data_IF_341440688056
#
_entry.id   IF_341440688056
#
_cell.length_a   1.000
_cell.length_b   1.000
_cell.length_c   1.000
_cell.angle_alpha   90.00
_cell.angle_beta   90.00
_cell.angle_gamma   90.00
#
_symmetry.space_group_name_H-M   'P 1'
#
loop_
_entity.id
_entity.type
_entity.pdbx_description
1 polymer ?
#
# COMPACT_ATOMS: atom_id res chain seq x y z
N UNK A 1 43.80 -31.60 -36.68
CA UNK A 1 43.17 -30.50 -37.57
C UNK A 1 42.42 -30.72 -37.33
N UNK A 2 41.10 -30.15 -36.41
CA UNK A 2 41.13 -28.99 -36.05
C UNK A 2 40.86 -28.48 -34.65
N UNK A 3 40.98 -27.21 -34.40
CA UNK A 3 40.65 -26.74 -33.03
C UNK A 3 39.46 -25.87 -32.61
N UNK A 4 38.45 -26.06 -32.38
CA UNK A 4 37.34 -25.15 -31.28
C UNK A 4 37.60 -24.95 -30.35
N UNK A 5 38.07 -23.80 -29.88
CA UNK A 5 38.28 -23.01 -28.71
C UNK A 5 37.10 -22.00 -28.59
N UNK A 6 36.05 -22.37 -27.72
CA UNK A 6 34.94 -21.58 -27.64
C UNK A 6 35.24 -20.96 -25.98
N UNK A 7 35.74 -19.89 -25.74
CA UNK A 7 35.25 -18.89 -25.12
C UNK A 7 34.39 -17.78 -24.82
N UNK A 8 33.07 -18.72 -24.48
CA UNK A 8 32.09 -17.78 -23.95
C UNK A 8 32.14 -17.26 -22.86
N UNK A 9 32.74 -16.29 -22.55
CA UNK A 9 32.24 -15.02 -21.21
C UNK A 9 31.39 -14.42 -21.42
N UNK A 10 30.10 -14.88 -21.25
CA UNK A 10 28.99 -14.01 -21.27
C UNK A 10 29.67 -12.71 -20.03
N UNK A 11 29.79 -11.69 -20.77
CA UNK A 11 29.89 -10.26 -19.82
C UNK A 11 28.23 -9.95 -19.91
N UNK A 12 27.82 -9.92 -18.31
CA UNK A 12 26.60 -9.22 -18.08
C UNK A 12 27.11 -7.86 -17.20
N UNK A 13 27.02 -7.13 -18.87
CA UNK A 13 27.33 -5.86 -18.26
C UNK A 13 25.74 -4.99 -18.64
N UNK A 14 25.18 -5.75 -17.63
CA UNK A 14 23.65 -4.65 -17.75
C UNK A 14 24.10 -3.33 -17.10
N UNK A 15 24.72 -2.32 -17.99
CA UNK A 15 24.88 -1.18 -17.55
C UNK A 15 23.58 -0.34 -17.74
N UNK A 16 22.75 -0.18 -16.57
CA UNK A 16 21.76 0.90 -16.39
C UNK A 16 22.11 2.13 -17.37
N UNK A 17 21.24 2.48 -18.08
CA UNK A 17 21.85 3.93 -19.17
C UNK A 17 21.48 5.10 -18.38
N UNK A 18 22.23 5.56 -17.35
CA UNK A 18 22.05 6.80 -16.80
C UNK A 18 21.63 7.80 -17.18
N UNK A 19 21.29 8.18 -18.76
CA UNK A 19 20.61 9.14 -18.80
C UNK A 19 19.02 8.90 -19.12
N UNK A 20 18.77 8.22 -18.78
CA UNK A 20 16.70 8.02 -18.80
C UNK A 20 16.64 8.49 -17.15
N UNK A 21 16.10 10.06 -16.94
CA UNK A 21 15.37 10.10 -16.04
C UNK A 21 14.46 9.35 -15.34
N UNK A 22 14.76 8.77 -14.19
CA UNK A 22 13.72 7.45 -13.90
C UNK A 22 12.25 8.79 -13.76
N UNK A 23 11.10 7.70 -14.23
CA UNK A 23 9.81 9.07 -14.36
C UNK A 23 9.63 9.43 -12.85
N UNK A 24 8.95 10.76 -12.71
CA UNK A 24 8.60 11.53 -11.71
C UNK A 24 7.59 9.90 -10.98
N UNK A 25 8.13 9.89 -9.98
CA UNK A 25 6.96 9.38 -9.08
C UNK A 25 5.17 9.72 -9.28
N UNK A 26 4.34 8.66 -9.74
CA UNK A 26 3.41 9.22 -9.58
C UNK A 26 2.11 9.82 -8.54
N UNK A 27 1.70 11.49 -8.96
CA UNK A 27 1.20 11.69 -7.38
C UNK A 27 -0.48 11.14 -7.22
N UNK A 28 -0.88 10.74 -6.14
CA UNK A 28 -2.25 10.19 -5.59
C UNK A 28 -3.06 11.00 -6.11
N UNK A 29 -3.41 10.39 -7.10
CA UNK A 29 -5.03 10.72 -7.42
C UNK A 29 -5.81 9.71 -7.40
N UNK A 30 -7.41 9.86 -7.23
CA UNK A 30 -8.70 9.51 -7.22
C UNK A 30 -8.93 8.38 -7.57
N UNK A 31 -8.44 8.41 -9.06
CA UNK A 31 -8.05 6.71 -10.42
C UNK A 31 -7.53 5.83 -10.48
N UNK A 32 -6.46 6.20 -8.72
CA UNK A 32 -6.09 5.31 -8.12
C UNK A 32 -6.90 3.95 -7.47
N UNK A 33 -7.68 4.69 -6.36
CA UNK A 33 -8.84 4.16 -5.47
C UNK A 33 -9.91 3.92 -6.52
N UNK A 34 -10.51 4.20 -7.50
CA UNK A 34 -11.61 4.18 -7.98
C UNK A 34 -11.90 3.60 -9.55
N UNK A 35 -10.13 3.66 -10.45
CA UNK A 35 -10.37 2.93 -11.82
C UNK A 35 -9.52 1.66 -12.06
N UNK A 36 -8.86 1.11 -11.33
CA UNK A 36 -8.07 -0.08 -10.91
C UNK A 36 -7.72 -0.39 -9.23
N UNK A 37 -8.98 -0.99 -9.42
CA UNK A 37 -8.50 -1.79 -7.95
C UNK A 37 -7.64 -2.56 -7.72
N UNK A 38 -6.77 -3.41 -8.96
CA UNK A 38 -6.14 -3.89 -9.15
C UNK A 38 -4.24 -3.30 -9.13
N UNK A 39 -4.20 -2.12 -9.26
CA UNK A 39 -3.24 -1.18 -8.95
C UNK A 39 -2.34 -1.03 -7.68
N UNK A 40 -3.26 -0.77 -6.98
CA UNK A 40 -3.30 -0.22 -5.47
C UNK A 40 -2.74 -1.88 -5.05
N UNK A 41 -3.98 -2.53 -5.17
CA UNK A 41 -4.00 -4.52 -4.41
C UNK A 41 -2.32 -4.84 -4.99
N UNK A 42 -1.74 -4.86 -6.39
CA UNK A 42 -0.82 -5.22 -6.96
C UNK A 42 0.55 -4.19 -6.36
N UNK A 43 0.38 -3.28 -6.27
CA UNK A 43 1.58 -2.38 -5.62
C UNK A 43 1.60 -2.33 -3.94
N UNK A 44 0.32 -2.93 -3.07
CA UNK A 44 0.75 -3.48 -1.78
C UNK A 44 1.15 -4.84 -1.59
N UNK A 45 0.67 -5.99 -2.50
CA UNK A 45 1.40 -7.51 -2.93
C UNK A 45 2.93 -7.29 -3.39
N UNK A 46 3.30 -6.34 -3.84
CA UNK A 46 4.72 -6.37 -4.48
C UNK A 46 5.23 -5.85 -3.23
N UNK A 47 5.38 -4.85 -2.80
CA UNK A 47 5.90 -4.00 -1.83
C UNK A 47 5.62 -5.21 -0.56
N UNK A 48 4.84 -6.13 -0.22
CA UNK A 48 5.18 -6.95 0.76
C UNK A 48 5.75 -8.20 0.51
N UNK A 49 5.79 -8.66 -0.74
CA UNK A 49 6.70 -9.58 -1.51
C UNK A 49 8.60 -9.20 -1.49
N UNK A 50 8.50 -7.58 -1.52
CA UNK A 50 10.06 -7.43 -1.41
C UNK A 50 10.34 -7.10 -0.38
N UNK A 51 9.83 -6.73 0.92
CA UNK A 51 10.13 -6.43 1.99
C UNK A 51 9.57 -7.52 2.91
N UNK A 52 8.71 -7.80 3.27
CA UNK A 52 8.35 -8.13 4.18
C UNK A 52 7.96 -10.23 4.12
N UNK A 53 7.88 -10.98 3.09
CA UNK A 53 7.81 -12.18 2.91
C UNK A 53 9.56 -12.80 2.65
N UNK A 54 10.25 -11.80 1.86
CA UNK A 54 11.67 -11.86 2.05
C UNK A 54 12.80 -11.03 3.08
N UNK A 55 11.71 -10.75 3.94
CA UNK A 55 12.70 -10.18 5.51
C UNK A 55 13.85 -11.04 6.28
N UNK A 56 13.43 -12.60 6.04
CA UNK A 56 14.28 -13.37 6.80
C UNK A 56 15.94 -13.72 5.44
N UNK A 57 15.41 -13.58 4.24
CA UNK A 57 16.34 -13.70 3.06
C UNK A 57 17.13 -12.24 3.40
N UNK A 58 17.01 -11.05 3.21
CA UNK A 58 17.31 -9.65 3.59
C UNK A 58 18.35 -9.81 5.10
N UNK A 59 17.74 -10.13 6.26
CA UNK A 59 18.33 -9.93 7.26
C UNK A 59 19.71 -10.82 7.29
N UNK A 60 19.78 -12.52 6.64
CA UNK A 60 20.53 -13.23 6.73
C UNK A 60 21.53 -13.15 5.32
N UNK A 61 21.15 -12.04 4.31
CA UNK A 61 22.31 -11.70 3.60
C UNK A 61 23.27 -10.84 4.39
N UNK A 62 22.29 -9.49 4.92
CA UNK A 62 23.43 -9.02 5.32
C UNK A 62 24.03 -9.33 6.64
N UNK A 63 23.54 -10.88 7.24
CA UNK A 63 24.67 -11.29 8.15
C UNK A 63 25.74 -12.12 8.15
N UNK A 64 25.36 -12.79 6.80
CA UNK A 64 26.53 -13.64 6.05
C UNK A 64 27.51 -12.84 5.22
N UNK A 65 26.99 -11.48 4.71
CA UNK A 65 27.91 -10.85 3.85
C UNK A 65 29.22 -10.17 4.77
N UNK A 66 29.13 -10.43 6.35
CA UNK A 66 30.24 -9.68 7.28
C UNK A 66 30.58 -10.78 7.92
N UNK A 67 31.82 -11.47 7.52
CA UNK A 67 32.33 -12.65 8.47
C UNK A 67 31.57 -13.04 9.83
N UNK A 68 31.38 -14.36 10.36
CA UNK A 68 30.76 -14.61 11.65
C UNK A 68 31.17 -14.37 12.58
N UNK A 69 31.98 -13.78 12.62
CA UNK A 69 33.59 -13.24 14.28
C UNK A 69 32.80 -11.82 14.47
N UNK A 70 32.04 -11.14 13.91
CA UNK A 70 31.20 -9.79 14.20
C UNK A 70 30.65 -9.59 15.43
N UNK A 71 30.89 -8.54 16.58
CA UNK A 71 29.95 -8.93 17.93
C UNK A 71 28.86 -8.75 17.72
N UNK A 72 27.94 -9.12 18.92
CA UNK A 72 26.12 -8.89 18.77
C UNK A 72 25.69 -7.63 18.59
N UNK A 73 26.98 -6.31 18.92
CA UNK A 73 26.24 -5.10 18.82
C UNK A 73 26.18 -4.70 17.14
N UNK A 74 27.10 -5.13 16.01
CA UNK A 74 27.23 -4.87 14.81
C UNK A 74 25.96 -5.46 14.61
N UNK A 75 25.57 -6.82 14.80
CA UNK A 75 24.59 -6.91 14.12
C UNK A 75 22.85 -6.20 14.31
N UNK A 76 22.80 -6.17 15.71
CA UNK A 76 21.61 -5.29 16.05
C UNK A 76 21.90 -3.73 15.26
N UNK A 77 23.11 -3.55 14.94
CA UNK A 77 23.06 -1.92 14.03
C UNK A 77 22.46 -1.85 12.74
N UNK A 78 23.05 -3.02 12.22
CA UNK A 78 22.56 -3.06 10.81
C UNK A 78 21.20 -3.58 10.50
N UNK A 79 20.75 -4.60 11.52
CA UNK A 79 19.50 -4.41 11.62
C UNK A 79 18.56 -3.37 12.08
N UNK A 80 18.99 -2.38 12.48
CA UNK A 80 18.18 -1.06 12.43
C UNK A 80 18.15 -0.26 11.44
N UNK A 81 19.59 -0.42 10.96
CA UNK A 81 19.56 0.02 9.42
C UNK A 81 18.73 -0.31 8.87
N UNK A 82 18.60 -1.47 8.44
CA UNK A 82 17.37 -2.33 7.41
C UNK A 82 16.13 -1.44 8.06
N UNK A 83 15.67 -1.42 8.95
CA UNK A 83 14.43 -1.06 9.84
C UNK A 83 14.17 0.61 9.52
N UNK A 84 15.58 1.34 9.67
CA UNK A 84 15.06 2.18 9.56
C UNK A 84 15.20 2.77 7.88
N UNK A 85 16.18 2.27 7.06
CA UNK A 85 16.07 2.91 5.76
C UNK A 85 15.17 1.97 4.79
N UNK A 86 14.55 0.81 5.31
CA UNK A 86 14.17 0.27 3.96
C UNK A 86 12.55 -0.24 4.55
N UNK A 87 12.69 -0.54 5.94
CA UNK A 87 11.48 -1.31 6.17
C UNK A 87 10.49 -0.03 6.89
N UNK A 88 10.19 0.65 7.59
CA UNK A 88 9.96 2.42 7.84
C UNK A 88 8.99 3.13 6.51
N UNK A 89 10.01 3.23 5.89
CA UNK A 89 9.67 3.73 4.21
C UNK A 89 8.36 3.13 3.53
N UNK A 90 8.47 2.10 4.08
CA UNK A 90 8.03 0.81 2.81
C UNK A 90 6.56 0.62 3.49
N UNK A 91 6.45 0.42 5.29
CA UNK A 91 5.31 0.55 5.80
C UNK A 91 4.90 2.29 5.55
N UNK A 92 5.66 2.93 5.98
CA UNK A 92 4.50 4.24 5.69
C UNK A 92 3.58 4.24 4.48
N UNK A 93 4.66 4.61 2.97
CA UNK A 93 4.08 4.53 2.24
C UNK A 93 2.48 3.33 1.56
N UNK A 94 2.85 2.46 2.01
CA UNK A 94 1.73 1.30 2.36
C UNK A 94 0.11 1.80 3.27
N UNK A 95 0.56 2.42 4.32
CA UNK A 95 -0.54 3.06 5.28
C UNK A 95 -0.59 4.35 4.43
N UNK A 96 -0.05 5.24 3.60
CA UNK A 96 -0.22 5.98 3.08
C UNK A 96 -1.55 6.10 1.85
N UNK A 97 -1.20 5.12 1.15
CA UNK A 97 -2.00 4.96 0.05
C UNK A 97 -3.32 4.47 0.73
N UNK A 98 -3.49 3.03 1.34
CA UNK A 98 -4.84 2.78 2.48
C UNK A 98 -5.43 3.98 2.81
N UNK A 99 -4.94 4.83 3.37
CA UNK A 99 -5.73 5.90 3.94
C UNK A 99 -6.24 6.80 3.25
N UNK A 100 -5.34 7.54 2.37
CA UNK A 100 -5.88 7.99 1.24
C UNK A 100 -6.80 7.47 0.62
N UNK A 101 -6.97 6.44 0.15
CA UNK A 101 -8.30 5.11 -0.52
C UNK A 101 -9.25 5.61 0.91
N UNK A 102 -9.32 5.13 1.98
CA UNK A 102 -10.72 4.99 2.69
C UNK A 102 -11.34 7.05 3.21
N UNK A 103 -10.11 7.88 2.99
CA UNK A 103 -10.96 9.17 3.44
C UNK A 103 -11.52 9.46 1.18
N UNK A 104 -11.03 9.02 0.51
CA UNK A 104 -11.54 9.01 -1.30
C UNK A 104 -12.81 8.74 -1.04
N UNK A 105 -13.37 7.39 -0.53
CA UNK A 105 -14.37 6.39 -0.15
C UNK A 105 -15.37 7.42 0.56
N UNK A 106 -14.91 7.56 1.94
CA UNK A 106 -15.57 8.91 2.88
C UNK A 106 -16.11 9.95 1.94
N UNK A 107 -15.44 10.59 1.37
CA UNK A 107 -15.51 11.58 -0.20
C UNK A 107 -16.86 11.39 -0.49
N UNK A 108 -16.96 10.10 -1.43
CA UNK A 108 -17.58 9.58 -2.52
C UNK A 108 -19.03 9.54 -1.29
N UNK A 109 -19.02 8.55 -0.36
CA UNK A 109 -19.73 8.89 0.26
C UNK A 109 -21.27 10.04 0.71
N UNK A 110 -19.84 11.19 0.80
CA UNK A 110 -20.91 12.29 0.97
C UNK A 110 -21.33 13.28 -0.46
N UNK A 111 -20.53 12.64 -1.22
CA UNK A 111 -21.02 13.13 -2.80
C UNK A 111 -22.20 12.86 -3.11
N UNK A 112 -22.09 11.54 -3.22
CA UNK A 112 -23.33 10.62 -2.94
C UNK A 112 -24.55 11.10 -2.50
N UNK A 113 -24.34 11.23 -1.10
CA UNK A 113 -25.30 11.09 -0.48
C UNK A 113 -26.29 12.67 -0.44
N UNK A 114 -25.60 14.01 -1.24
CA UNK A 114 -25.86 15.60 -1.35
C UNK A 114 -26.30 15.14 -2.75
N UNK A 115 -25.60 14.78 -3.76
CA UNK A 115 -25.96 14.17 -4.93
C UNK A 115 -27.52 13.43 -5.15
N UNK A 116 -28.28 12.84 -3.88
CA UNK A 116 -28.77 11.82 -4.45
C UNK A 116 -30.38 12.34 -4.62
N UNK A 117 -30.67 12.12 -6.29
CA UNK A 117 -32.17 12.87 -6.44
C UNK A 117 -33.53 12.59 -5.91
N UNK A 118 -33.76 12.01 -5.30
CA UNK A 118 -34.80 11.44 -4.09
C UNK A 118 -34.74 12.12 -3.48
N UNK A 119 -33.66 12.83 -2.83
CA UNK A 119 -33.65 13.85 -1.54
C UNK A 119 -33.60 15.36 -1.92
N UNK A 120 -33.71 15.67 -3.12
CA UNK A 120 -33.60 17.07 -4.17
C UNK A 120 -35.10 17.11 -4.73
N UNK A 121 -35.85 15.96 -4.55
CA UNK A 121 -36.86 16.06 -5.04
C UNK A 121 -38.12 16.35 -4.23
N UNK A 122 -38.97 17.38 -4.48
CA UNK A 122 -40.03 17.92 -3.18
C UNK A 122 -41.33 17.09 -3.47
N UNK A 123 -42.21 16.66 -2.88
CA UNK A 123 -43.46 15.55 -2.71
C UNK A 123 -44.24 16.10 -4.12
N UNK A 124 -44.69 17.25 -4.36
CA UNK A 124 -45.06 17.18 -6.16
C UNK A 124 -44.35 17.01 -6.81
N UNK A 125 -42.63 16.63 -6.80
CA UNK A 125 -42.75 16.26 -8.01
C UNK A 125 -42.62 15.31 -7.88
N UNK A 126 -42.47 14.24 -7.02
CA UNK A 126 -41.95 13.16 -6.68
C UNK A 126 -43.88 12.54 -7.25
N UNK A 127 -45.01 12.89 -6.95
CA UNK A 127 -46.12 12.56 -7.04
C UNK A 127 -46.37 12.79 -8.83
N UNK A 128 -45.52 13.80 -9.79
CA UNK A 128 -46.00 13.86 -10.73
C UNK A 128 -44.92 12.73 -11.82
N UNK A 129 -44.10 12.87 -11.10
CA UNK A 129 -42.96 11.69 -11.51
C UNK A 129 -43.61 10.18 -11.61
N UNK A 130 -44.61 9.88 -10.37
CA UNK A 130 -45.67 8.74 -10.46
C UNK A 130 -46.40 8.68 -11.26
N UNK A 131 -47.09 9.83 -11.60
CA UNK A 131 -48.40 9.81 -12.39
C UNK A 131 -47.66 9.95 -14.01
N UNK A 132 -46.57 10.24 -14.21
CA UNK A 132 -45.80 9.86 -15.78
C UNK A 132 -44.95 8.10 -15.93
N UNK A 133 -44.87 7.72 -14.65
CA UNK A 133 -44.21 6.50 -14.43
C UNK A 133 -44.46 5.62 -13.49
N UNK A 134 -45.32 5.02 -12.97
CA UNK A 134 -45.43 4.11 -11.46
C UNK A 134 -43.87 3.82 -11.24
N UNK A 135 -43.28 3.54 -11.65
CA UNK A 135 -41.58 2.65 -11.67
C UNK A 135 -40.74 3.71 -11.00
N UNK A 136 -40.83 5.22 -11.77
CA UNK A 136 -39.43 6.47 -11.61
C UNK A 136 -38.77 6.10 -10.40
N UNK A 137 -39.35 5.92 -9.21
CA UNK A 137 -39.27 5.85 -8.07
C UNK A 137 -38.16 4.76 -7.45
N UNK A 138 -38.77 3.64 -8.03
CA UNK A 138 -37.73 2.23 -7.90
C UNK A 138 -36.87 2.30 -8.67
N UNK A 139 -36.80 3.33 -9.73
CA UNK A 139 -35.88 3.03 -10.76
C UNK A 139 -34.53 4.19 -10.01
N UNK A 140 -34.65 5.18 -9.39
CA UNK A 140 -34.05 5.40 -8.96
C UNK A 140 -33.34 5.39 -7.54
N UNK A 141 -34.25 5.06 -6.62
CA UNK A 141 -33.72 4.32 -5.33
C UNK A 141 -32.67 2.89 -5.94
N UNK A 142 -33.05 2.08 -6.72
CA UNK A 142 -32.29 0.96 -7.64
C UNK A 142 -30.82 1.37 -7.83
N UNK A 143 -30.96 2.43 -8.51
CA UNK A 143 -29.86 3.09 -9.20
C UNK A 143 -28.70 3.64 -8.00
N UNK A 144 -29.61 4.35 -6.70
CA UNK A 144 -28.67 5.13 -5.79
C UNK A 144 -28.63 3.72 -4.81
N UNK A 145 -28.62 2.60 -5.17
CA UNK A 145 -28.22 1.62 -3.70
C UNK A 145 -27.23 1.09 -4.47
N UNK A 146 -27.14 0.58 -5.95
CA UNK A 146 -26.00 0.16 -6.67
C UNK A 146 -25.09 0.52 -6.29
N UNK A 147 -24.86 2.31 -6.64
CA UNK A 147 -23.85 3.34 -6.66
C UNK A 147 -23.67 2.75 -4.78
N UNK A 148 -24.71 2.92 -3.94
CA UNK A 148 -24.37 2.72 -2.56
C UNK A 148 -23.67 1.31 -2.48
N UNK A 149 -23.54 0.56 -2.61
CA UNK A 149 -23.27 -0.84 -2.93
C UNK A 149 -21.85 -0.92 -3.62
N UNK A 150 -21.39 -0.24 -4.26
CA UNK A 150 -20.37 0.12 -5.19
C UNK A 150 -19.24 0.30 -3.87
N UNK A 151 -19.50 1.41 -3.81
CA UNK A 151 -18.96 2.42 -2.55
C UNK A 151 -18.72 1.58 -1.19
N UNK A 152 -19.37 1.01 -1.01
CA UNK A 152 -19.39 0.15 0.42
C UNK A 152 -18.24 -1.04 0.04
N UNK A 153 -18.15 -1.92 -1.26
CA UNK A 153 -17.45 -2.99 -1.81
C UNK A 153 -15.76 -2.26 -1.96
N UNK A 154 -15.70 -1.45 -1.61
CA UNK A 154 -14.63 -0.32 -1.94
C UNK A 154 -13.96 0.00 -0.45
N UNK A 155 -14.66 0.40 0.34
CA UNK A 155 -14.56 0.69 1.20
C UNK A 155 -13.86 -0.61 2.36
N UNK A 156 -14.90 -1.81 1.92
CA UNK A 156 -14.56 -2.71 2.79
C UNK A 156 -13.54 -3.60 2.45
N UNK A 157 -13.17 -3.70 1.31
CA UNK A 157 -11.79 -4.19 0.33
C UNK A 157 -10.48 -3.20 1.55
N UNK A 158 -10.26 -1.64 1.30
CA UNK A 158 -9.59 -1.16 1.93
C UNK A 158 -9.83 -1.10 3.46
N UNK A 159 -10.66 -1.12 3.78
CA UNK A 159 -10.65 -1.81 5.58
C UNK A 159 -9.94 -3.13 6.11
N UNK A 160 -10.35 -3.98 4.86
CA UNK A 160 -9.25 -5.27 5.18
C UNK A 160 -8.18 -5.43 4.82
N UNK A 161 -7.77 -4.51 3.91
CA UNK A 161 -6.14 -3.99 3.65
C UNK A 161 -5.46 -3.00 4.81
N UNK A 162 -6.37 -2.54 5.43
CA UNK A 162 -5.49 -1.89 6.84
C UNK A 162 -5.85 -2.88 7.86
N UNK A 163 -6.54 -3.81 8.07
CA UNK A 163 -5.79 -5.18 8.97
C UNK A 163 -5.04 -5.80 8.79
N UNK A 164 -5.06 -5.92 7.52
CA UNK A 164 -3.83 -6.97 6.63
C UNK A 164 -2.60 -6.34 6.91
N UNK A 165 -2.41 -4.87 6.54
CA UNK A 165 -1.43 -4.47 7.07
C UNK A 165 -0.84 -4.46 8.64
N UNK A 166 -1.78 -4.44 9.26
CA UNK A 166 -1.39 -4.68 11.04
C UNK A 166 -0.84 -5.69 11.37
N UNK A 167 -1.20 -6.84 10.30
CA UNK A 167 -0.77 -8.27 10.83
C UNK A 167 0.69 -8.19 10.43
N UNK A 168 0.37 -7.68 9.16
CA UNK A 168 1.90 -7.70 8.77
C UNK A 168 2.90 -7.57 9.32
N UNK A 169 2.80 -5.78 9.91
CA UNK A 169 3.65 -5.10 10.90
C UNK A 169 4.00 -5.23 12.03
N UNK A 170 2.90 -6.55 11.97
CA UNK A 170 3.30 -7.06 13.49
C UNK A 170 3.99 -8.36 13.27
N UNK A 171 4.10 -9.43 12.59
CA UNK A 171 4.63 -10.71 12.23
C UNK A 171 6.07 -9.90 11.47
N UNK A 172 6.21 -9.26 11.08
CA UNK A 172 7.88 -8.56 10.77
C UNK A 172 8.45 -8.38 11.79
N UNK A 173 7.59 -7.35 12.50
CA UNK A 173 8.45 -7.06 13.81
C UNK A 173 8.66 -8.47 14.93
N UNK A 174 7.99 -9.55 15.03
CA UNK A 174 8.60 -10.52 15.49
C UNK A 174 9.59 -11.15 14.70
N UNK A 175 9.51 -11.53 13.81
CA UNK A 175 10.63 -11.77 12.69
C UNK A 175 12.00 -11.28 13.03
N UNK A 176 11.99 -9.87 13.25
CA UNK A 176 12.99 -8.71 13.21
C UNK A 176 13.75 -9.16 15.05
N UNK A 177 12.83 -9.13 15.77
CA UNK A 177 13.00 -9.42 16.77
C UNK A 177 14.41 -10.65 17.27
N UNK A 178 13.00 -11.75 16.67
CA UNK A 178 13.99 -12.73 16.79
C UNK A 178 15.21 -12.99 16.18
N UNK A 179 15.24 -12.62 14.87
CA UNK A 179 16.76 -12.40 14.43
C UNK A 179 17.74 -12.05 14.26
N UNK A 180 17.03 -10.56 15.08
CA UNK A 180 18.16 -9.69 15.81
C UNK A 180 18.33 -9.18 17.05
N UNK A 181 17.99 -10.44 18.04
CA UNK A 181 17.94 -10.04 19.60
C UNK A 181 17.76 -8.33 20.08
N UNK A 182 16.89 -7.93 19.02
CA UNK A 182 16.70 -6.34 20.25
C UNK A 182 16.17 -6.42 21.61
N UNK A 183 17.17 -6.25 22.28
CA UNK A 183 16.76 -6.14 23.76
C UNK A 183 15.98 -4.88 24.19
N UNK A 184 16.11 -3.90 23.77
CA UNK A 184 15.47 -2.77 24.34
C UNK A 184 14.46 -1.64 23.10
N UNK A 185 14.03 -2.60 22.03
CA UNK A 185 13.89 -1.84 20.93
C UNK A 185 12.34 -1.91 20.45
N UNK A 186 11.43 -1.50 20.95
CA UNK A 186 10.05 -1.72 20.14
C UNK A 186 9.59 -0.87 18.93
N UNK A 187 9.76 -1.78 17.63
CA UNK A 187 9.57 -1.73 16.41
C UNK A 187 8.31 -0.88 16.12
N UNK A 188 7.63 -1.17 17.04
CA UNK A 188 5.95 -0.71 16.27
C UNK A 188 6.02 0.62 16.74
N UNK A 189 6.09 0.94 18.42
CA UNK A 189 6.44 2.44 18.76
C UNK A 189 7.40 3.46 18.08
N UNK A 190 8.71 2.88 17.56
CA UNK A 190 9.16 3.37 16.97
C UNK A 190 9.02 3.85 15.53
N UNK A 191 7.93 2.63 14.59
CA UNK A 191 7.40 2.91 13.73
C UNK A 191 6.21 3.92 13.51
N UNK A 192 5.42 3.95 14.73
CA UNK A 192 4.34 5.49 14.95
C UNK A 192 4.84 6.49 15.21
N UNK A 193 6.30 6.64 15.66
CA UNK A 193 6.95 8.43 15.89
C UNK A 193 7.82 8.75 14.35
N UNK A 194 7.91 7.49 13.99
CA UNK A 194 8.47 7.26 12.10
C UNK A 194 7.27 8.02 11.54
N UNK A 195 6.09 7.57 11.34
CA UNK A 195 4.78 8.31 10.79
C UNK A 195 4.66 9.50 11.56
N UNK A 196 4.26 9.46 12.66
CA UNK A 196 4.15 10.62 12.54
C UNK A 196 4.95 11.81 12.68
N UNK A 197 6.39 11.53 12.91
CA UNK A 197 7.18 12.84 12.43
C UNK A 197 7.29 13.25 10.57
N UNK A 198 6.97 12.23 9.79
CA UNK A 198 6.68 12.28 8.27
C UNK A 198 5.10 13.11 7.80
N UNK A 199 4.36 12.91 9.13
CA UNK A 199 3.13 13.45 8.62
C UNK A 199 2.80 15.31 9.42
N UNK A 200 4.14 15.19 9.99
CA UNK A 200 4.65 16.56 10.03
C UNK A 200 5.14 17.73 9.20
N UNK A 201 6.02 16.99 8.76
CA UNK A 201 7.28 17.25 7.55
C UNK A 201 6.03 17.72 5.96
N UNK A 202 5.39 16.81 5.91
CA UNK A 202 4.42 16.75 4.55
C UNK A 202 3.29 18.00 4.96
N UNK A 203 3.21 18.33 6.13
CA UNK A 203 2.08 19.80 5.94
C UNK A 203 2.84 21.23 5.75
#
# INVERSE_FOLDING_TARGET
>A
MWNHSNNNTMNNNLSLDKSIPLPNPPELDRKICSMSDKSLTNFLKLSRIEVDDNIILNLNSLITNENNNKSVKVKQLQCLNLINETLFPQWYERLKYINFCLNDTKKLEVEMNENNPINKLSKEEKDKLLNLNPYALKELNNKNNLKKFEIDQIKNKFENELRIEKIITLRSSEVINDHCKLINYDIKNEFIKYSTKLNENNK
#
